data_IF_853877157751
#
_entry.id   IF_853877157751
#
_cell.length_a   1.000
_cell.length_b   1.000
_cell.length_c   1.000
_cell.angle_alpha   90.00
_cell.angle_beta   90.00
_cell.angle_gamma   90.00
#
_symmetry.space_group_name_H-M   'P 1'
#
loop_
_entity.id
_entity.type
_entity.pdbx_description
1 polymer ?
#
# COMPACT_ATOMS: atom_id res chain seq x y z
N UNK A 1 -23.71 12.05 -20.97
CA UNK A 1 -24.03 12.15 -20.14
C UNK A 1 -23.72 10.70 -19.53
N UNK A 2 -22.72 10.03 -19.32
CA UNK A 2 -22.59 8.63 -18.87
C UNK A 2 -22.49 8.40 -17.25
N UNK A 3 -23.82 8.00 -16.95
CA UNK A 3 -23.00 7.86 -15.38
C UNK A 3 -22.53 6.91 -15.03
N UNK A 4 -21.39 7.12 -14.41
CA UNK A 4 -20.35 6.22 -14.08
C UNK A 4 -20.98 5.41 -12.95
N UNK A 5 -21.65 4.38 -13.48
CA UNK A 5 -22.63 3.33 -12.28
C UNK A 5 -21.57 2.96 -11.59
N UNK A 6 -21.95 3.32 -10.30
CA UNK A 6 -21.26 2.84 -9.06
C UNK A 6 -21.12 1.44 -8.53
N UNK A 7 -20.08 0.58 -8.86
CA UNK A 7 -19.75 -0.18 -8.83
C UNK A 7 -18.04 -0.26 -8.87
N UNK A 8 -17.14 0.46 -8.23
CA UNK A 8 -16.18 0.90 -8.38
C UNK A 8 -15.22 -0.61 -7.50
N UNK A 9 -15.44 -1.67 -8.43
CA UNK A 9 -14.50 -2.94 -8.31
C UNK A 9 -13.74 -2.86 -7.41
N UNK A 10 -13.51 -3.03 -6.24
CA UNK A 10 -12.32 -3.76 -5.23
C UNK A 10 -11.02 -4.44 -6.68
N UNK A 11 -10.70 -3.74 -7.45
CA UNK A 11 -9.68 -4.34 -8.12
C UNK A 11 -8.40 -4.25 -7.31
N UNK A 12 -7.85 -5.24 -7.09
CA UNK A 12 -6.70 -5.28 -6.54
C UNK A 12 -5.31 -5.56 -7.42
N UNK A 13 -4.25 -4.26 -7.08
CA UNK A 13 -3.79 -4.37 -7.95
C UNK A 13 -2.13 -4.83 -7.65
N UNK A 14 -1.55 -5.56 -8.28
CA UNK A 14 -0.53 -6.17 -7.82
C UNK A 14 0.69 -5.37 -7.93
N UNK A 15 1.11 -4.21 -8.72
CA UNK A 15 1.81 -3.34 -8.37
C UNK A 15 2.16 -2.40 -7.15
N UNK A 16 0.74 -2.09 -7.08
CA UNK A 16 0.23 -1.18 -5.65
C UNK A 16 0.92 -2.43 -4.43
N UNK A 17 0.32 -3.66 -4.35
CA UNK A 17 0.65 -4.41 -3.44
C UNK A 17 2.71 -4.76 -3.57
N UNK A 18 3.13 -4.49 -4.39
CA UNK A 18 4.42 -4.84 -4.68
C UNK A 18 5.40 -3.65 -4.42
N UNK A 19 4.88 -2.15 -4.84
CA UNK A 19 5.35 -1.03 -4.15
C UNK A 19 5.23 -1.16 -2.42
N UNK A 20 3.68 -1.22 -1.87
CA UNK A 20 3.71 -1.65 -0.72
C UNK A 20 4.71 -2.09 0.33
N UNK A 21 4.73 -3.81 -0.01
CA UNK A 21 5.97 -4.44 0.23
C UNK A 21 7.44 -3.75 -0.20
N UNK A 22 7.98 -3.02 -1.21
CA UNK A 22 9.16 -2.73 -0.97
C UNK A 22 9.32 -1.59 -0.07
N UNK A 23 8.40 -0.53 -0.11
CA UNK A 23 8.17 0.29 1.01
C UNK A 23 8.21 0.24 2.09
N UNK A 24 7.81 -0.75 2.87
CA UNK A 24 7.80 -1.51 4.19
C UNK A 24 9.49 -2.14 4.55
N UNK A 25 9.72 -2.29 3.51
CA UNK A 25 11.01 -3.40 3.66
C UNK A 25 12.37 -2.03 3.67
N UNK A 26 12.20 -0.81 2.92
CA UNK A 26 12.76 0.49 2.86
C UNK A 26 12.90 1.01 4.31
N UNK A 27 11.90 0.53 5.16
CA UNK A 27 11.50 1.34 6.28
C UNK A 27 10.88 3.17 6.14
N UNK A 28 10.19 2.87 4.83
CA UNK A 28 8.98 3.78 4.52
C UNK A 28 7.83 3.93 5.87
N UNK A 29 7.02 4.76 5.92
CA UNK A 29 5.78 4.59 6.86
C UNK A 29 4.98 5.27 6.10
N UNK A 30 3.95 3.84 6.57
CA UNK A 30 2.38 3.83 5.80
C UNK A 30 1.72 5.12 5.44
N UNK A 31 1.61 5.79 5.90
CA UNK A 31 0.59 7.13 6.28
C UNK A 31 1.52 8.42 5.50
N UNK A 32 2.46 8.56 6.16
CA UNK A 32 3.30 9.59 5.36
C UNK A 32 3.82 9.57 3.79
N UNK A 33 4.10 8.35 3.52
CA UNK A 33 4.64 7.84 1.99
C UNK A 33 4.04 6.70 0.87
N UNK A 34 2.88 6.69 1.15
CA UNK A 34 2.10 5.84 0.28
C UNK A 34 1.85 7.27 -0.21
N UNK A 35 2.12 7.13 -2.38
CA UNK A 35 1.83 7.86 -3.01
C UNK A 35 0.45 8.28 -3.73
N UNK A 36 -0.65 7.29 -3.31
CA UNK A 36 -2.01 7.07 -3.48
C UNK A 36 -3.05 7.76 -2.58
N UNK A 37 -3.74 8.03 -3.31
CA UNK A 37 -5.16 8.65 -2.53
C UNK A 37 -5.50 7.96 -1.30
N UNK A 38 -5.99 8.52 -0.08
CA UNK A 38 -6.63 7.22 1.00
C UNK A 38 -7.84 7.05 0.92
N UNK A 39 -7.71 5.52 1.03
CA UNK A 39 -9.30 4.71 0.20
C UNK A 39 -9.44 4.16 -0.96
N UNK A 40 -8.31 5.15 -1.74
CA UNK A 40 -8.20 4.25 -3.76
C UNK A 40 -7.75 2.88 -3.31
N UNK A 41 -8.60 1.74 -4.44
CA UNK A 41 -8.45 1.01 -4.79
C UNK A 41 -6.81 0.59 -4.42
N UNK A 42 -5.72 1.41 -5.17
CA UNK A 42 -4.33 1.44 -5.00
C UNK A 42 -3.70 1.77 -3.90
N UNK A 43 -4.16 2.96 -3.13
CA UNK A 43 -3.72 2.74 -2.00
C UNK A 43 -4.39 1.63 -0.74
N UNK A 44 -5.51 0.51 -0.91
CA UNK A 44 -5.67 -0.21 -0.49
C UNK A 44 -4.44 -1.41 -0.82
N UNK A 45 -4.34 -1.43 -2.35
CA UNK A 45 -3.36 -2.62 -2.31
C UNK A 45 -1.78 -2.65 -2.14
N UNK A 46 -1.49 -1.33 -1.89
CA UNK A 46 -0.55 -0.82 -1.33
C UNK A 46 -0.22 -0.79 0.09
N UNK A 47 -1.31 -0.42 0.75
CA UNK A 47 -0.99 -1.04 2.80
C UNK A 47 -1.16 -2.33 2.64
N UNK A 48 -2.09 -3.19 1.74
CA UNK A 48 -1.92 -4.35 2.04
C UNK A 48 -0.44 -4.94 1.96
N UNK A 49 0.22 -5.09 0.70
CA UNK A 49 1.45 -4.77 0.78
C UNK A 49 2.40 -5.13 1.88
N UNK A 50 2.36 -3.18 2.56
CA UNK A 50 2.94 -2.71 3.54
C UNK A 50 2.86 -3.72 4.60
N UNK A 51 1.60 -4.12 5.12
CA UNK A 51 1.47 -4.91 5.90
C UNK A 51 1.86 -6.34 6.06
N UNK A 52 1.86 -6.69 5.21
CA UNK A 52 2.59 -8.42 4.52
C UNK A 52 3.92 -8.21 5.12
N UNK A 53 4.42 -7.19 4.83
CA UNK A 53 6.07 -7.39 5.28
C UNK A 53 6.20 -7.09 6.83
N UNK A 54 5.10 -6.19 7.17
CA UNK A 54 5.43 -5.32 8.78
C UNK A 54 5.06 -6.49 9.65
N UNK A 55 4.05 -7.48 9.51
CA UNK A 55 3.77 -8.49 10.09
C UNK A 55 4.81 -9.90 10.05
N UNK A 56 5.62 -10.02 9.44
CA UNK A 56 6.67 -10.67 8.64
C UNK A 56 7.60 -10.07 9.96
N UNK A 57 7.87 -11.27 10.89
CA UNK A 57 9.03 -10.50 11.96
C UNK A 57 10.48 -10.92 11.23
N UNK A 58 10.35 -12.18 9.98
CA UNK A 58 12.00 -12.27 9.35
C UNK A 58 12.19 -11.59 7.99
N UNK A 59 11.07 -11.01 7.52
CA UNK A 59 11.36 -9.85 6.55
C UNK A 59 12.54 -8.82 6.91
N UNK A 60 13.40 -8.99 6.18
CA UNK A 60 15.01 -7.95 6.39
C UNK A 60 14.47 -6.35 6.24
N UNK A 61 13.71 -6.06 7.17
CA UNK A 61 12.59 -4.34 7.47
C UNK A 61 14.05 -3.49 7.89
N UNK A 62 14.04 -2.79 7.34
CA UNK A 62 14.83 -1.45 7.57
C UNK A 62 13.60 -0.67 9.01
N UNK A 63 14.19 0.07 10.07
CA UNK A 63 13.58 0.44 11.15
C UNK A 63 13.05 1.63 9.99
N UNK A 64 11.25 2.12 10.93
CA UNK A 64 11.03 3.21 10.24
C UNK A 64 11.58 4.89 10.52
N UNK A 65 11.73 5.31 9.46
CA UNK A 65 12.17 6.95 9.99
C UNK A 65 10.96 7.88 10.36
N UNK A 66 11.13 7.71 11.41
CA UNK A 66 9.68 8.62 12.31
C UNK A 66 10.91 9.93 11.90
N UNK A 67 10.48 10.94 10.90
CA UNK A 67 11.24 12.48 10.35
C UNK A 67 10.34 13.58 11.42
#
# INVERSE_FOLDING_TARGET
MDRFNSTEDYKWHPEGESQGRMARLRGFDIISQNPFEYGSWLWKSFRAGWVDVDCDHNAPKIPIKRR
#
